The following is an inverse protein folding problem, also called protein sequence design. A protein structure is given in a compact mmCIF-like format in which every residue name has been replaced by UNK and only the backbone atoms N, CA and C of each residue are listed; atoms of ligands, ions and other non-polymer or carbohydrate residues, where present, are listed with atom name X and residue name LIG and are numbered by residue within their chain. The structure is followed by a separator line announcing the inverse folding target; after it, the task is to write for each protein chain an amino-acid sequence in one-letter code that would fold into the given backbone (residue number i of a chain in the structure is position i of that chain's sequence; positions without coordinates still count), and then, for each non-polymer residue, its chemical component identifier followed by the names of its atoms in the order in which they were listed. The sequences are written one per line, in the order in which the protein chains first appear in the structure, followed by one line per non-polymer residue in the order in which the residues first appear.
data_IF_857649108811
#
_entry.id   IF_857649108811
#
_cell.length_a   1.000
_cell.length_b   1.000
_cell.length_c   1.000
_cell.angle_alpha   90.00
_cell.angle_beta   90.00
_cell.angle_gamma   90.00
#
_symmetry.space_group_name_H-M   'P 1'
#
loop_
_entity.id
_entity.type
_entity.pdbx_description
1 polymer ?
#
# COMPACT_ATOMS: atom_id res chain seq x y z
N UNK A 1 5.54 24.65 32.59
CA UNK A 1 5.62 23.53 31.80
C UNK A 1 5.48 23.31 30.41
N UNK A 2 6.61 23.01 29.77
CA UNK A 2 6.32 23.29 28.40
C UNK A 2 5.66 21.60 27.70
N UNK A 3 5.02 21.74 27.49
CA UNK A 3 4.38 20.57 27.17
C UNK A 3 4.88 20.06 26.12
N UNK A 4 4.87 18.29 26.05
CA UNK A 4 5.42 17.56 24.85
C UNK A 4 4.69 18.40 23.75
N UNK A 5 5.98 18.58 22.74
CA UNK A 5 5.79 18.88 21.22
C UNK A 5 5.33 17.80 20.37
N UNK A 6 4.47 17.88 19.76
CA UNK A 6 4.16 16.53 18.50
C UNK A 6 4.86 16.89 17.26
N UNK A 7 5.12 15.78 17.19
CA UNK A 7 6.01 15.57 16.19
C UNK A 7 5.67 16.26 14.74
N UNK A 8 4.33 16.75 14.49
CA UNK A 8 3.90 17.19 13.20
C UNK A 8 4.16 18.97 13.56
N UNK A 9 4.63 19.69 14.93
CA UNK A 9 4.55 21.04 15.31
C UNK A 9 6.69 20.57 14.84
N UNK A 10 7.26 19.78 14.00
CA UNK A 10 8.91 19.83 14.42
C UNK A 10 8.84 19.46 13.07
N UNK A 11 8.29 20.47 12.12
CA UNK A 11 8.44 20.47 10.26
C UNK A 11 10.23 20.47 9.87
N UNK A 12 11.29 20.57 10.87
CA UNK A 12 12.17 20.73 10.47
C UNK A 12 12.85 18.85 10.65
N UNK A 13 12.21 18.59 11.65
CA UNK A 13 12.95 16.84 11.82
C UNK A 13 11.94 15.91 11.03
N UNK A 14 10.56 16.04 10.52
CA UNK A 14 9.59 15.33 9.99
C UNK A 14 10.03 15.44 8.55
N UNK A 15 10.80 16.53 8.05
CA UNK A 15 11.53 16.97 6.82
C UNK A 15 12.39 16.14 6.25
N UNK A 16 13.38 16.50 7.50
CA UNK A 16 14.90 15.25 7.48
C UNK A 16 14.41 13.96 6.92
N UNK A 17 13.89 13.42 8.17
CA UNK A 17 13.34 11.51 8.04
C UNK A 17 12.40 11.26 7.30
N UNK A 18 11.82 12.08 6.16
CA UNK A 18 11.19 12.06 4.72
C UNK A 18 12.39 11.78 4.19
N UNK A 19 13.19 13.08 4.17
CA UNK A 19 14.36 12.95 2.97
C UNK A 19 15.27 11.45 3.33
N UNK A 20 15.24 11.48 4.27
CA UNK A 20 16.49 10.09 4.47
C UNK A 20 15.64 9.23 4.31
N UNK A 21 13.97 8.74 4.73
CA UNK A 21 13.57 7.28 4.22
C UNK A 21 13.35 7.16 2.09
N UNK A 22 12.83 9.18 1.72
CA UNK A 22 13.33 8.56 0.51
C UNK A 22 14.66 8.22 -0.11
N UNK A 23 15.40 8.87 0.37
CA UNK A 23 16.82 8.24 -0.28
C UNK A 23 17.11 6.74 -0.03
N UNK A 24 16.77 6.14 1.13
CA UNK A 24 16.97 4.86 1.27
C UNK A 24 16.29 3.78 0.30
N UNK A 25 14.70 4.40 -0.03
CA UNK A 25 13.70 3.74 -0.92
C UNK A 25 14.11 4.38 -2.15
N UNK A 26 14.94 5.33 -2.90
CA UNK A 26 15.35 4.96 -3.69
C UNK A 26 17.21 4.27 -3.68
N UNK A 27 17.54 4.18 -3.26
CA UNK A 27 18.72 2.63 -2.94
C UNK A 27 17.80 1.21 -3.58
N UNK A 28 17.20 1.20 -2.80
CA UNK A 28 16.43 -0.19 -2.90
C UNK A 28 16.08 -0.36 -4.40
N UNK A 29 15.47 1.02 -4.87
CA UNK A 29 14.87 0.72 -6.37
C UNK A 29 15.45 1.10 -7.39
N UNK A 30 16.88 1.77 -6.66
CA UNK A 30 18.08 2.09 -7.97
C UNK A 30 19.57 0.81 -8.17
N UNK A 31 19.94 0.74 -7.04
CA UNK A 31 20.75 0.04 -6.61
C UNK A 31 20.90 -0.91 -6.37
N UNK A 32 19.63 -1.62 -5.49
CA UNK A 32 19.62 -3.04 -5.06
C UNK A 32 18.44 -3.63 -6.16
N UNK A 33 17.87 -2.77 -7.09
CA UNK A 33 17.21 -3.33 -7.73
C UNK A 33 16.13 -4.40 -7.44
N UNK A 34 15.12 -3.76 -6.36
CA UNK A 34 14.16 -4.45 -5.96
C UNK A 34 12.97 -4.98 -6.86
N UNK A 35 12.67 -4.03 -8.34
CA UNK A 35 11.57 -4.33 -9.55
C UNK A 35 12.72 -4.45 -10.47
N UNK A 36 14.01 -4.75 -10.00
CA UNK A 36 14.65 -5.18 -11.49
C UNK A 36 15.86 -3.51 -11.95
N UNK A 37 15.78 -4.10 -13.51
CA UNK A 37 16.58 -3.02 -13.82
C UNK A 37 16.08 -1.21 -13.86
N UNK A 38 16.21 -0.49 -13.92
CA UNK A 38 15.29 0.83 -13.80
C UNK A 38 16.65 1.79 -14.94
N UNK A 39 15.62 2.25 -16.25
CA UNK A 39 16.64 2.83 -16.66
C UNK A 39 16.21 4.86 -16.75
N UNK A 40 15.25 4.64 -16.38
CA UNK A 40 14.84 6.08 -15.76
C UNK A 40 14.15 5.99 -15.00
N UNK A 41 13.81 7.04 -14.03
CA UNK A 41 12.72 7.85 -13.47
C UNK A 41 12.71 9.29 -13.06
N UNK A 42 11.22 9.16 -12.74
CA UNK A 42 10.65 10.33 -12.22
C UNK A 42 10.03 10.50 -10.87
N UNK A 43 10.34 11.52 -9.96
CA UNK A 43 9.85 11.80 -9.08
C UNK A 43 9.13 13.25 -8.37
N UNK A 44 7.68 12.95 -7.93
CA UNK A 44 7.34 14.50 -7.18
C UNK A 44 7.10 14.92 -5.59
N UNK A 45 7.80 15.77 -5.23
CA UNK A 45 7.58 15.47 -3.62
C UNK A 45 6.69 16.75 -3.51
N UNK A 46 5.18 16.09 -3.16
CA UNK A 46 4.18 17.17 -2.86
C UNK A 46 3.84 17.60 -1.25
N UNK A 47 4.14 19.03 -1.41
CA UNK A 47 3.66 19.75 -0.13
C UNK A 47 1.66 20.17 0.50
N UNK A 48 1.46 18.70 0.66
CA UNK A 48 -0.22 18.93 0.95
C UNK A 48 -0.32 19.58 2.11
N UNK A 49 -1.01 21.42 2.55
CA UNK A 49 -0.95 21.86 3.38
C UNK A 49 -1.27 21.39 4.51
N UNK A 50 -1.95 20.05 5.11
CA UNK A 50 -2.38 19.52 6.27
C UNK A 50 -1.89 17.87 6.35
N UNK A 51 -1.13 17.60 5.45
CA UNK A 51 -0.33 16.42 5.21
C UNK A 51 0.76 16.36 5.24
N UNK A 52 1.44 15.34 5.67
CA UNK A 52 2.81 15.00 5.80
C UNK A 52 3.00 14.93 4.36
N UNK A 53 4.86 15.29 3.99
CA UNK A 53 5.16 15.08 2.64
C UNK A 53 5.00 13.54 2.01
N UNK A 54 4.41 13.50 0.86
CA UNK A 54 4.37 12.18 0.11
C UNK A 54 5.33 12.23 -1.11
N UNK A 55 5.48 11.18 -1.88
CA UNK A 55 6.61 11.34 -2.58
C UNK A 55 5.73 10.22 -4.37
N UNK A 56 5.53 11.16 -5.55
CA UNK A 56 5.05 10.03 -6.21
C UNK A 56 6.15 10.09 -7.11
N UNK A 57 5.93 8.39 -7.34
CA UNK A 57 7.77 8.19 -7.89
C UNK A 57 7.20 7.13 -9.24
N UNK A 58 7.57 7.69 -10.50
CA UNK A 58 7.11 6.60 -12.01
C UNK A 58 8.74 6.32 -12.56
N UNK A 59 8.39 4.90 -12.53
CA UNK A 59 9.72 3.84 -12.88
C UNK A 59 9.94 3.97 -14.46
N UNK A 60 10.56 3.66 -14.60
CA UNK A 60 10.87 2.84 -16.55
C UNK A 60 11.67 2.10 -16.19
N UNK A 61 11.28 0.73 -16.07
CA UNK A 61 12.17 -0.89 -16.16
C UNK A 61 12.65 -0.96 -17.80
N UNK A 62 14.30 -1.93 -17.56
CA UNK A 62 14.64 -2.05 -18.77
C UNK A 62 13.83 -3.28 -19.20
N UNK A 63 13.59 -3.68 -21.02
CA UNK A 63 13.14 -4.23 -21.49
C UNK A 63 12.97 -6.14 -20.79
N UNK A 64 13.57 -6.50 -20.39
CA UNK A 64 13.70 -7.55 -19.41
C UNK A 64 13.36 -7.83 -18.03
N UNK A 65 13.04 -6.40 -17.31
CA UNK A 65 12.71 -6.20 -16.46
C UNK A 65 11.38 -5.93 -16.12
N UNK A 66 10.83 -5.71 -17.28
CA UNK A 66 9.37 -5.82 -17.45
C UNK A 66 7.92 -6.23 -16.89
N UNK A 67 7.24 -6.30 -15.84
CA UNK A 67 6.30 -6.82 -15.65
C UNK A 67 5.14 -6.86 -16.63
N UNK A 68 5.30 -8.08 -17.14
CA UNK A 68 3.71 -8.25 -17.80
C UNK A 68 2.96 -9.04 -17.81
N UNK A 69 3.15 -10.01 -16.91
CA UNK A 69 2.42 -11.28 -16.65
C UNK A 69 1.62 -11.25 -15.50
N UNK A 70 0.68 -11.87 -15.36
CA UNK A 70 0.32 -12.05 -13.95
C UNK A 70 1.37 -12.37 -12.79
N UNK A 71 1.99 -13.77 -13.13
CA UNK A 71 2.89 -14.00 -11.82
C UNK A 71 4.14 -12.81 -11.77
N UNK A 72 4.48 -12.24 -12.90
CA UNK A 72 5.64 -11.45 -12.13
C UNK A 72 4.57 -10.15 -11.65
N UNK A 73 2.92 -10.04 -11.84
CA UNK A 73 2.72 -8.72 -10.73
C UNK A 73 2.48 -9.50 -9.60
N UNK A 74 1.56 -10.87 -9.13
CA UNK A 74 2.52 -11.59 -7.85
C UNK A 74 3.72 -11.88 -7.13
N UNK A 75 4.84 -11.81 -7.86
CA UNK A 75 6.07 -11.51 -6.98
C UNK A 75 6.47 -10.33 -6.23
N UNK A 76 5.50 -8.91 -6.82
CA UNK A 76 5.83 -7.44 -6.49
C UNK A 76 4.74 -6.97 -5.93
N UNK A 77 3.54 -7.47 -6.32
CA UNK A 77 1.92 -6.98 -5.55
C UNK A 77 1.68 -7.64 -4.62
N UNK A 78 0.88 -8.01 -3.61
CA UNK A 78 0.20 -8.89 -3.06
C UNK A 78 -1.29 -7.72 -2.55
N UNK A 79 -2.38 -8.46 -2.34
CA UNK A 79 -3.93 -7.40 -1.58
C UNK A 79 -4.21 -8.66 -0.35
N UNK A 80 -2.97 -9.81 -0.28
CA UNK A 80 -3.50 -10.84 0.50
C UNK A 80 -3.27 -10.31 1.68
N UNK A 81 -3.56 -11.19 3.19
CA UNK A 81 -3.32 -11.11 4.93
C UNK A 81 -1.40 -11.66 4.64
N UNK A 82 -0.20 -11.50 4.92
CA UNK A 82 0.74 -12.33 5.20
C UNK A 82 0.33 -13.22 6.41
N UNK A 83 1.43 -14.49 5.92
CA UNK A 83 1.44 -15.24 6.70
C UNK A 83 1.99 -14.95 7.84
N UNK A 84 1.20 -15.06 9.21
CA UNK A 84 1.95 -14.27 10.62
C UNK A 84 2.61 -14.88 11.06
N UNK A 85 3.51 -16.90 11.06
CA UNK A 85 4.12 -17.52 10.95
C UNK A 85 5.42 -17.13 10.75
N UNK A 86 5.60 -17.01 8.83
CA UNK A 86 6.49 -16.98 8.03
C UNK A 86 6.87 -15.16 8.24
N UNK A 87 5.99 -14.26 8.52
CA UNK A 87 6.43 -12.94 8.34
C UNK A 87 6.07 -11.96 9.28
N UNK A 88 5.88 -12.34 10.89
CA UNK A 88 4.48 -11.53 11.78
C UNK A 88 5.37 -9.81 11.60
N UNK A 89 6.32 -9.21 11.07
CA UNK A 89 6.60 -8.24 11.27
C UNK A 89 5.92 -7.29 9.66
N UNK A 90 6.02 -8.43 8.76
CA UNK A 90 5.26 -7.49 7.59
C UNK A 90 3.45 -7.97 8.43
N UNK A 91 2.80 -9.10 8.57
CA UNK A 91 1.57 -8.83 9.01
C UNK A 91 1.30 -7.96 9.97
N UNK A 92 2.57 -7.48 10.97
CA UNK A 92 1.72 -6.09 11.35
C UNK A 92 2.08 -5.34 11.04
N UNK A 93 2.00 -5.11 9.67
CA UNK A 93 2.62 -3.32 8.52
C UNK A 93 1.56 -3.87 8.54
N UNK A 94 1.07 -5.01 7.42
CA UNK A 94 0.39 -4.85 6.33
C UNK A 94 -1.30 -4.47 7.51
N UNK A 95 -1.73 -5.42 8.57
CA UNK A 95 -2.82 -5.36 9.57
C UNK A 95 -2.71 -3.59 9.56
N UNK A 96 -1.17 -3.35 10.23
CA UNK A 96 -1.91 -1.84 10.93
C UNK A 96 -2.15 -0.66 9.60
N UNK A 97 -1.53 -0.51 8.52
CA UNK A 97 -1.36 0.13 7.59
C UNK A 97 -2.10 -0.06 6.07
N UNK A 98 -2.20 -1.30 6.03
CA UNK A 98 -2.67 -2.16 4.14
C UNK A 98 -4.17 -2.10 4.45
N UNK A 99 -4.62 -1.81 5.62
CA UNK A 99 -6.34 -2.40 5.91
C UNK A 99 -7.28 -1.45 5.32
N UNK A 100 -8.20 -1.62 4.25
CA UNK A 100 -9.16 -0.51 4.39
C UNK A 100 -9.76 -0.55 5.99
N UNK A 101 -10.18 0.53 6.09
CA UNK A 101 -11.10 0.49 7.08
C UNK A 101 -12.41 0.27 6.87
N UNK A 102 -13.07 0.10 7.92
CA UNK A 102 -14.38 -0.45 8.38
C UNK A 102 -15.43 0.50 7.43
N UNK A 103 -16.25 0.38 6.40
CA UNK A 103 -16.87 1.28 5.46
C UNK A 103 -18.34 0.38 5.35
N UNK A 104 -18.77 0.95 4.20
CA UNK A 104 -20.51 -0.14 4.02
C UNK A 104 -21.41 0.16 5.16
N UNK A 105 -21.93 -1.03 5.21
CA UNK A 105 -23.04 -1.24 6.62
C UNK A 105 -22.22 -1.36 7.82
N UNK A 106 -20.72 -1.66 7.91
CA UNK A 106 -20.36 -2.03 9.28
C UNK A 106 -19.97 -0.22 9.65
N UNK A 107 -19.76 0.79 8.82
CA UNK A 107 -19.81 2.27 8.89
C UNK A 107 -19.95 2.80 7.89
N UNK A 108 -20.92 3.34 7.62
CA UNK A 108 -21.77 4.15 6.90
C UNK A 108 -21.56 5.94 6.53
N UNK A 109 -20.75 6.09 7.51
CA UNK A 109 -20.12 7.56 7.64
C UNK A 109 -18.59 7.16 7.58
N UNK A 110 -17.88 6.26 7.19
CA UNK A 110 -16.48 6.46 6.84
C UNK A 110 -16.33 7.65 5.32
N UNK A 111 -15.42 7.90 5.32
CA UNK A 111 -14.84 8.93 4.49
C UNK A 111 -14.46 8.21 3.07
N UNK A 112 -14.75 7.49 3.23
CA UNK A 112 -14.93 6.47 1.46
C UNK A 112 -16.09 6.32 0.84
N UNK A 113 -17.30 6.56 1.63
CA UNK A 113 -18.47 6.25 1.48
C UNK A 113 -19.00 7.25 0.70
N UNK A 114 -19.81 6.74 -0.93
CA UNK A 114 -20.69 7.80 -0.77
C UNK A 114 -21.63 7.06 -1.54
N UNK A 115 -23.29 7.64 -1.67
CA UNK A 115 -24.08 7.47 -2.42
C UNK A 115 -24.84 5.95 -1.64
N UNK A 116 -24.20 5.61 -0.15
CA UNK A 116 -24.28 4.02 0.00
C UNK A 116 -23.05 3.27 -0.55
N UNK A 117 -22.14 3.89 -1.27
CA UNK A 117 -21.57 2.61 -1.26
C UNK A 117 -19.81 2.71 -0.88
N UNK A 118 -19.02 2.26 -0.96
CA UNK A 118 -17.77 2.31 -0.89
C UNK A 118 -17.14 2.85 -2.27
N UNK A 119 -16.56 4.30 -2.42
CA UNK A 119 -15.80 4.88 -3.31
C UNK A 119 -14.97 4.19 -3.98
N UNK A 120 -14.13 3.10 -3.12
CA UNK A 120 -13.01 2.36 -3.52
C UNK A 120 -13.16 1.03 -3.98
N UNK A 121 -14.87 0.52 -3.61
CA UNK A 121 -15.54 -0.66 -4.05
C UNK A 121 -15.00 -1.77 -3.03
N UNK A 122 -14.58 -1.23 -1.76
CA UNK A 122 -14.34 -2.41 -0.74
C UNK A 122 -15.79 -2.33 -0.06
N UNK A 123 -15.73 -4.06 0.48
CA UNK A 123 -14.69 -5.02 0.23
C UNK A 123 -14.90 -5.53 -1.09
N UNK A 124 -13.30 -5.89 -1.38
CA UNK A 124 -13.55 -6.36 -2.92
C UNK A 124 -13.81 -8.28 -2.86
N UNK A 125 -13.91 -8.49 -4.57
CA UNK A 125 -14.76 -9.91 -4.16
C UNK A 125 -12.99 -10.78 -4.05
N UNK A 126 -13.21 -11.88 -3.58
CA UNK A 126 -12.49 -13.19 -3.63
C UNK A 126 -11.93 -13.36 -5.12
N UNK A 127 -10.58 -13.74 -5.51
CA UNK A 127 -10.19 -14.11 -6.47
C UNK A 127 -9.24 -15.07 -6.50
N UNK A 128 -9.28 -16.23 -7.08
CA UNK A 128 -8.02 -17.69 -7.33
C UNK A 128 -6.41 -16.54 -7.71
N UNK A 129 -6.92 -15.90 -8.61
CA UNK A 129 -5.55 -15.52 -9.64
C UNK A 129 -5.99 -13.80 -9.85
N UNK A 130 -4.80 -13.43 -10.51
CA UNK A 130 -4.58 -11.73 -10.38
C UNK A 130 -5.59 -12.14 -12.23
N UNK A 131 -6.00 -10.89 -12.08
CA UNK A 131 -6.71 -11.06 -13.88
C UNK A 131 -6.35 -9.57 -14.59
N UNK A 132 -5.89 -9.81 -15.88
CA UNK A 132 -6.00 -8.23 -16.37
C UNK A 132 -7.04 -7.73 -16.86
N UNK A 133 -6.94 -6.27 -16.67
CA UNK A 133 -8.22 -5.48 -16.42
C UNK A 133 -8.55 -4.51 -17.78
N UNK A 134 -9.61 -4.33 -18.18
CA UNK A 134 -9.61 -3.95 -19.56
C UNK A 134 -9.14 -2.55 -19.41
N UNK A 135 -9.47 -1.42 -18.17
CA UNK A 135 -9.04 -0.66 -17.71
C UNK A 135 -7.11 -0.30 -17.77
N UNK A 136 -6.56 -1.44 -17.51
CA UNK A 136 -5.46 -0.99 -16.94
C UNK A 136 -4.26 -1.30 -15.94
N UNK A 137 -5.56 -1.63 -14.91
CA UNK A 137 -5.44 -1.90 -13.45
C UNK A 137 -5.51 -3.33 -13.53
N UNK A 138 -4.75 -3.96 -12.35
CA UNK A 138 -4.96 -5.44 -12.73
C UNK A 138 -6.03 -5.45 -11.57
N UNK A 139 -7.24 -7.32 -11.50
CA UNK A 139 -7.65 -6.95 -10.17
C UNK A 139 -6.70 -8.06 -9.94
N UNK A 140 -5.65 -8.25 -8.17
CA UNK A 140 -5.25 -8.66 -7.94
C UNK A 140 -6.04 -10.03 -7.20
N UNK A 141 -5.23 -10.75 -6.98
CA UNK A 141 -5.71 -12.38 -6.38
C UNK A 141 -6.06 -11.89 -4.89
N UNK A 142 -7.33 -12.67 -4.48
CA UNK A 142 -7.10 -12.73 -2.87
C UNK A 142 -7.84 -13.87 -2.58
N UNK A 143 -7.15 -15.19 -2.17
CA UNK A 143 -8.17 -15.91 -1.18
C UNK A 143 -8.91 -16.08 -0.21
N UNK A 144 -9.69 -16.63 -0.33
CA UNK A 144 -10.86 -16.80 0.62
C UNK A 144 -10.13 -17.55 1.50
N UNK A 145 -10.17 -16.64 3.10
CA UNK A 145 -9.08 -17.56 4.03
C UNK A 145 -10.36 -17.39 5.36
N UNK A 146 -9.76 -17.75 6.53
CA UNK A 146 -10.60 -17.16 8.34
C UNK A 146 -10.00 -16.18 8.49
N UNK A 147 -11.05 -15.24 8.61
CA UNK A 147 -11.30 -13.74 8.85
C UNK A 147 -10.32 -13.45 10.47
N UNK A 148 -9.43 -12.86 10.20
CA UNK A 148 -8.47 -12.51 11.46
C UNK A 148 -9.08 -11.17 11.99
N UNK A 149 -8.94 -11.49 13.22
CA UNK A 149 -9.16 -10.09 14.35
C UNK A 149 -7.91 -8.65 14.58
N UNK A 150 -8.58 -7.61 13.93
CA UNK A 150 -7.71 -6.71 13.68
C UNK A 150 -8.25 -5.39 14.62
N UNK A 151 -7.78 -5.55 15.70
CA UNK A 151 -8.65 -4.57 16.77
C UNK A 151 -10.04 -5.11 17.24
N UNK A 152 -11.23 -4.25 16.94
CA UNK A 152 -12.79 -5.01 17.25
C UNK A 152 -13.21 -5.29 15.89
N UNK A 153 -12.50 -5.40 15.21
CA UNK A 153 -13.07 -6.10 13.69
C UNK A 153 -12.50 -6.99 12.99
N UNK A 154 -13.24 -8.06 12.26
CA UNK A 154 -12.62 -9.31 11.41
C UNK A 154 -12.75 -8.86 10.06
N UNK A 155 -11.36 -9.22 9.65
CA UNK A 155 -10.54 -8.97 8.43
C UNK A 155 -10.63 -10.00 7.97
N UNK A 156 -10.52 -9.78 6.14
CA UNK A 156 -10.00 -10.89 5.47
C UNK A 156 -9.17 -10.29 4.38
N UNK A 157 -9.03 -11.26 3.37
CA UNK A 157 -8.26 -10.76 1.84
C UNK A 157 -9.27 -9.25 1.51
N UNK A 158 -10.80 -9.42 1.26
CA UNK A 158 -10.91 -8.83 0.51
C UNK A 158 -11.31 -7.05 0.82
N UNK A 159 -10.32 -7.02 2.48
CA UNK A 159 -10.47 -5.43 2.76
C UNK A 159 -8.83 -4.95 2.60
N UNK A 160 -8.05 -5.82 2.09
CA UNK A 160 -6.17 -5.37 2.16
C UNK A 160 -6.20 -4.69 1.13
N UNK A 161 -5.58 -3.69 1.53
CA UNK A 161 -4.79 -2.44 0.01
C UNK A 161 -4.32 -3.41 -0.61
N UNK A 162 -3.96 -3.37 -1.95
CA UNK A 162 -2.35 -3.89 -2.46
C UNK A 162 -1.02 -3.17 -2.04
N UNK A 163 -0.31 -4.08 -1.64
CA UNK A 163 1.19 -3.81 -1.17
C UNK A 163 2.30 -4.22 -1.24
N UNK A 164 3.56 -4.01 -1.72
CA UNK A 164 4.81 -4.61 -1.91
C UNK A 164 5.62 -5.40 -0.49
N UNK A 165 5.75 -6.75 -0.56
CA UNK A 165 5.80 -7.93 0.56
C UNK A 165 7.14 -7.41 0.59
#
# INVERSE_FOLDING_TARGET
MQGRERPENRPDIVVRVFKMKLSELLDDLMKRKVFGCVTSYIYVIEFQKRGLRHCHILLTLDSSSKIRTKDDIDKFVSAELPNINANRRLFEIVTKCMVHGPCGIINPNAPCMKDGECSKQFPKAFREETEEHVNGYPVYKRWCIEPVRVGKHYIDNRCIVPYNP
#
